data_IF_815862306228
#
_entry.id   IF_815862306228
#
_cell.length_a   1.000
_cell.length_b   1.000
_cell.length_c   1.000
_cell.angle_alpha   90.00
_cell.angle_beta   90.00
_cell.angle_gamma   90.00
#
_symmetry.space_group_name_H-M   'P 1'
#
loop_
_entity.id
_entity.type
_entity.pdbx_description
1 polymer ?
#
# COMPACT_ATOMS: atom_id res chain seq x y z
N UNK A 1 -16.35 -10.76 27.29
CA UNK A 1 -16.96 -10.53 25.69
C UNK A 1 -16.45 -9.31 25.52
N UNK A 2 -16.75 -8.06 26.36
CA UNK A 2 -16.42 -7.04 26.27
C UNK A 2 -14.82 -6.22 26.48
N UNK A 3 -14.19 -7.30 27.02
CA UNK A 3 -12.89 -7.05 27.22
C UNK A 3 -11.96 -7.21 25.94
N UNK A 4 -12.61 -8.43 25.39
CA UNK A 4 -11.63 -8.74 23.93
C UNK A 4 -12.23 -7.86 22.82
N UNK A 5 -13.17 -7.11 23.05
CA UNK A 5 -13.50 -6.07 21.68
C UNK A 5 -12.58 -4.86 21.81
N UNK A 6 -12.60 -4.27 23.29
CA UNK A 6 -11.46 -3.12 23.62
C UNK A 6 -10.15 -3.05 23.24
N UNK A 7 -9.62 -4.32 23.55
CA UNK A 7 -8.58 -4.73 23.39
C UNK A 7 -7.99 -4.95 21.20
N UNK A 8 -8.80 -5.40 20.63
CA UNK A 8 -9.19 -5.37 19.20
C UNK A 8 -9.69 -4.24 18.67
N UNK A 9 -10.59 -3.29 18.97
CA UNK A 9 -10.37 -1.53 18.70
C UNK A 9 -8.99 -0.77 18.73
N UNK A 10 -8.66 -0.77 19.70
CA UNK A 10 -7.07 -0.60 20.31
C UNK A 10 -6.11 -1.39 19.45
N UNK A 11 -6.01 -2.22 18.84
CA UNK A 11 -4.64 -2.89 18.15
C UNK A 11 -5.34 -2.55 16.66
N UNK A 12 -6.39 -2.70 16.03
CA UNK A 12 -6.50 -2.17 14.75
C UNK A 12 -6.77 -0.38 14.54
N UNK A 13 -6.67 0.33 15.67
CA UNK A 13 -6.31 1.56 15.96
C UNK A 13 -4.70 1.97 15.68
N UNK A 14 -3.53 1.41 15.95
CA UNK A 14 -2.41 0.96 16.14
C UNK A 14 -1.93 0.50 14.30
N UNK A 15 -2.32 0.09 14.12
CA UNK A 15 -2.01 -0.22 12.43
C UNK A 15 -1.93 0.19 11.56
N UNK A 16 -3.15 1.42 11.54
CA UNK A 16 -3.04 1.87 9.97
C UNK A 16 -1.52 3.01 9.49
N UNK A 17 -1.50 3.01 8.16
CA UNK A 17 -0.06 3.41 7.74
C UNK A 17 -0.36 4.87 7.91
N UNK A 18 -1.61 5.49 8.21
CA UNK A 18 -1.78 6.67 8.38
C UNK A 18 -1.17 7.31 9.91
N UNK A 19 -1.16 6.52 10.97
CA UNK A 19 -0.77 6.36 12.48
C UNK A 19 0.98 6.53 12.19
N UNK A 20 1.87 5.70 11.38
CA UNK A 20 2.85 5.16 11.05
C UNK A 20 3.50 5.68 9.46
N UNK A 21 3.25 7.14 9.30
CA UNK A 21 3.59 7.09 7.74
C UNK A 21 4.91 7.23 7.81
N UNK A 22 5.81 7.68 8.28
CA UNK A 22 7.34 7.91 7.95
C UNK A 22 7.63 6.20 8.75
N UNK A 23 7.20 5.49 9.08
CA UNK A 23 7.62 3.95 9.34
C UNK A 23 7.67 3.50 8.10
N UNK A 24 6.24 3.28 7.36
CA UNK A 24 5.88 2.80 5.96
C UNK A 24 7.05 3.10 4.85
N UNK A 25 7.13 4.59 5.04
CA UNK A 25 8.28 5.35 3.99
C UNK A 25 9.45 4.59 4.01
N UNK A 26 10.41 4.81 6.01
CA UNK A 26 11.26 4.14 5.98
C UNK A 26 11.76 2.89 5.42
N UNK A 27 10.61 1.75 5.20
CA UNK A 27 10.96 0.50 5.37
C UNK A 27 10.70 0.60 4.02
N UNK A 28 10.34 1.20 3.24
CA UNK A 28 10.50 0.95 1.26
C UNK A 28 11.47 1.52 1.37
N UNK A 29 12.47 2.17 1.61
CA UNK A 29 13.38 2.91 1.03
C UNK A 29 14.40 1.38 2.12
N UNK A 30 14.98 0.83 2.95
CA UNK A 30 15.37 -0.03 3.63
C UNK A 30 15.57 -1.11 2.57
N UNK A 31 14.27 -1.40 2.08
CA UNK A 31 13.74 -2.84 1.41
C UNK A 31 14.17 -2.84 0.00
N UNK A 32 14.71 -1.67 -0.40
CA UNK A 32 14.51 -1.31 -1.49
C UNK A 32 15.50 -0.30 -2.07
N UNK A 33 16.63 -0.52 -2.92
CA UNK A 33 17.64 0.86 -3.33
C UNK A 33 17.49 1.92 -4.10
N UNK A 34 16.35 2.27 -4.25
CA UNK A 34 15.76 3.54 -4.83
C UNK A 34 16.60 4.25 -5.51
N UNK A 35 16.60 4.85 -6.61
CA UNK A 35 17.28 5.56 -7.08
C UNK A 35 17.30 7.49 -6.63
N UNK A 36 17.62 7.78 -7.17
CA UNK A 36 17.72 9.77 -6.37
C UNK A 36 16.38 10.26 -7.61
N UNK A 37 15.89 9.81 -8.47
CA UNK A 37 14.96 9.78 -9.41
C UNK A 37 14.03 8.70 -9.76
N UNK A 38 12.48 9.39 -9.79
CA UNK A 38 11.30 7.49 -10.26
C UNK A 38 10.30 8.10 -9.77
N UNK A 39 9.04 7.65 -10.26
CA UNK A 39 7.58 7.79 -10.24
C UNK A 39 7.21 6.81 -8.87
N UNK A 40 5.93 7.29 -8.32
CA UNK A 40 5.38 6.30 -6.97
C UNK A 40 3.90 6.73 -7.39
N UNK A 41 3.60 5.35 -6.96
CA UNK A 41 1.88 5.89 -7.04
C UNK A 41 1.14 5.45 -5.39
N UNK A 42 0.51 6.35 -4.75
CA UNK A 42 0.07 5.57 -3.82
C UNK A 42 -1.56 5.47 -3.59
N UNK A 43 -1.70 4.15 -3.73
CA UNK A 43 -3.62 3.56 -4.06
C UNK A 43 -4.04 3.79 -2.67
N UNK A 44 -4.92 4.54 -2.34
CA UNK A 44 -5.61 4.72 -1.76
C UNK A 44 -5.12 5.67 0.03
N UNK A 45 -4.85 6.68 -0.88
CA UNK A 45 -3.43 7.21 -0.15
C UNK A 45 -3.80 7.70 1.36
N UNK A 46 -4.99 7.98 1.38
CA UNK A 46 -5.61 8.81 3.22
C UNK A 46 -5.49 10.09 2.72
N UNK A 47 -5.06 10.70 3.86
CA UNK A 47 -4.65 12.36 3.66
C UNK A 47 -3.26 12.24 3.07
N UNK A 48 -2.76 11.52 3.22
CA UNK A 48 -1.12 11.70 1.87
C UNK A 48 -0.33 11.69 3.37
N UNK A 49 0.15 10.96 4.33
CA UNK A 49 1.32 11.37 5.38
C UNK A 49 2.08 10.26 4.47
N UNK A 50 1.94 9.19 4.42
CA UNK A 50 2.81 8.56 3.12
C UNK A 50 3.45 9.14 2.66
N UNK A 51 3.33 9.89 1.14
CA UNK A 51 3.70 10.29 0.72
C UNK A 51 4.46 11.71 1.12
N UNK A 52 4.03 12.79 1.94
CA UNK A 52 5.10 13.61 2.81
C UNK A 52 6.32 12.86 3.13
N UNK A 53 5.58 12.06 4.24
CA UNK A 53 7.22 11.23 4.45
C UNK A 53 8.43 10.97 3.30
N UNK A 54 7.63 10.29 2.40
CA UNK A 54 8.40 9.92 1.30
C UNK A 54 9.10 10.80 0.43
N UNK A 55 8.31 12.26 0.33
CA UNK A 55 8.98 12.93 -0.13
C UNK A 55 10.10 13.99 0.23
N UNK A 56 9.84 14.26 1.97
CA UNK A 56 10.72 14.59 2.46
C UNK A 56 12.68 13.94 2.18
N UNK A 57 12.02 12.33 2.13
CA UNK A 57 13.54 11.84 2.13
C UNK A 57 13.79 11.68 0.84
N UNK A 58 12.93 11.59 -0.26
CA UNK A 58 13.32 11.27 -1.97
C UNK A 58 12.60 12.80 -2.81
N UNK A 59 13.04 13.77 -2.54
CA UNK A 59 12.47 14.91 -3.15
C UNK A 59 12.28 14.78 -4.75
N UNK A 60 13.67 14.38 -5.44
CA UNK A 60 13.64 13.82 -6.86
C UNK A 60 12.44 13.17 -7.03
N UNK A 61 11.39 12.58 -6.41
CA UNK A 61 10.57 11.73 -7.10
C UNK A 61 9.27 12.11 -7.63
N UNK A 62 8.66 11.52 -8.64
CA UNK A 62 7.68 12.41 -9.10
C UNK A 62 5.93 11.65 -8.62
N UNK A 63 5.43 12.14 -7.43
CA UNK A 63 4.65 11.62 -6.36
C UNK A 63 2.92 11.59 -7.14
N UNK A 64 2.44 10.71 -7.20
CA UNK A 64 0.77 10.49 -7.77
C UNK A 64 0.22 9.82 -6.76
N UNK A 65 -0.77 10.07 -6.17
CA UNK A 65 -1.82 9.30 -5.35
C UNK A 65 -3.43 9.34 -6.31
N UNK A 66 -4.04 8.07 -5.68
CA UNK A 66 -5.36 7.47 -6.26
C UNK A 66 -6.02 7.68 -4.55
N UNK A 67 -7.13 8.74 -4.60
CA UNK A 67 -7.79 8.28 -3.34
C UNK A 67 -9.71 9.04 -3.47
N UNK A 68 -10.55 8.76 -3.11
CA UNK A 68 -11.66 9.41 -3.17
C UNK A 68 -12.43 10.36 -2.28
N UNK A 69 -13.49 10.85 -2.89
CA UNK A 69 -14.42 11.66 -1.21
C UNK A 69 -13.28 12.94 -0.28
N UNK A 70 -13.66 12.55 0.75
CA UNK A 70 -12.93 13.83 1.26
C UNK A 70 -11.63 13.64 1.97
N UNK A 71 -11.07 12.80 1.51
CA UNK A 71 -9.68 12.46 2.03
C UNK A 71 -8.62 13.08 0.68
N UNK A 72 -9.34 12.97 -0.33
CA UNK A 72 -8.53 13.31 -2.12
C UNK A 72 -8.61 15.07 -1.78
N UNK A 73 -9.93 15.76 -1.06
CA UNK A 73 -9.83 16.95 -1.20
C UNK A 73 -8.42 17.92 0.13
N UNK A 74 -8.13 16.96 1.19
CA UNK A 74 -6.48 17.10 1.70
C UNK A 74 -5.89 16.94 0.57
N UNK A 75 -5.63 15.74 -0.32
CA UNK A 75 -4.49 15.45 -1.15
C UNK A 75 -4.13 16.97 -2.34
N UNK A 76 -5.42 17.17 -2.60
CA UNK A 76 -5.00 18.60 -3.48
C UNK A 76 -4.65 19.88 -2.91
N UNK A 77 -4.27 19.73 -1.71
CA UNK A 77 -3.30 21.10 -0.86
C UNK A 77 -2.02 20.44 -0.95
N UNK A 78 -1.74 19.32 -0.96
CA UNK A 78 -0.15 18.65 -1.52
C UNK A 78 0.71 19.25 -2.79
N UNK A 79 1.09 20.28 -2.49
CA UNK A 79 1.90 20.85 -3.96
C UNK A 79 2.84 20.03 -4.61
N UNK A 80 3.75 19.33 -3.38
CA UNK A 80 4.63 18.29 -4.00
C UNK A 80 3.71 17.17 -4.80
N UNK A 81 2.67 16.72 -4.91
CA UNK A 81 2.42 16.08 -5.83
C UNK A 81 1.87 16.19 -7.78
N UNK A 82 2.75 15.42 -8.43
CA UNK A 82 2.86 15.43 -9.34
C UNK A 82 1.14 15.50 -10.02
N UNK A 83 0.58 14.69 -9.64
CA UNK A 83 -1.18 14.06 -9.58
C UNK A 83 -1.78 13.44 -8.39
N UNK A 84 -3.00 13.69 -8.50
CA UNK A 84 -4.21 13.33 -7.57
C UNK A 84 -5.58 12.80 -8.73
N UNK A 85 -5.79 11.60 -8.42
CA UNK A 85 -6.70 10.73 -9.37
C UNK A 85 -8.06 10.71 -8.49
N UNK A 86 -8.57 11.64 -8.41
CA UNK A 86 -10.25 11.52 -7.81
C UNK A 86 -11.23 10.12 -8.12
N UNK A 87 -10.89 9.19 -7.96
CA UNK A 87 -11.58 8.17 -8.44
C UNK A 87 -11.23 6.26 -7.41
N UNK A 88 -12.63 5.79 -7.80
CA UNK A 88 -12.25 4.53 -7.41
C UNK A 88 -11.78 3.99 -8.58
N UNK A 89 -10.57 2.95 -7.95
CA UNK A 89 -9.69 2.39 -9.38
C UNK A 89 -10.25 1.63 -9.78
N UNK A 90 -11.44 1.40 -9.79
CA UNK A 90 -12.33 0.36 -11.21
C UNK A 90 -12.82 1.23 -12.22
N UNK A 91 -12.83 2.92 -11.70
CA UNK A 91 -13.21 3.56 -12.59
C UNK A 91 -12.25 4.77 -12.86
N UNK A 92 -10.54 4.49 -12.11
CA UNK A 92 -10.01 5.37 -12.57
C UNK A 92 -9.26 5.28 -14.06
N UNK A 93 -8.82 6.41 -14.82
CA UNK A 93 -8.30 6.05 -16.24
C UNK A 93 -6.87 6.65 -15.44
N UNK A 94 -5.84 5.55 -15.52
CA UNK A 94 -4.71 6.06 -14.91
C UNK A 94 -3.69 4.91 -16.38
N UNK A 95 -3.57 6.02 -17.46
CA UNK A 95 -2.09 5.11 -18.39
C UNK A 95 -1.20 5.22 -17.90
N UNK A 96 -0.55 6.07 -17.02
CA UNK A 96 1.38 5.50 -16.29
C UNK A 96 1.47 4.91 -15.60
N UNK A 97 2.54 4.22 -15.75
CA UNK A 97 3.63 3.42 -15.56
C UNK A 97 3.86 3.87 -14.21
N UNK A 98 4.50 3.08 -13.13
CA UNK A 98 5.15 3.74 -12.31
C UNK A 98 6.12 2.47 -11.75
N UNK A 99 7.14 3.66 -11.17
CA UNK A 99 8.45 2.16 -10.49
C UNK A 99 8.12 1.73 -9.45
N UNK A 100 7.15 2.76 -8.90
CA UNK A 100 6.59 2.35 -7.41
C UNK A 100 4.91 2.25 -7.58
N UNK A 101 4.55 1.43 -6.92
CA UNK A 101 3.01 1.39 -6.20
C UNK A 101 3.08 1.25 -4.83
N UNK A 102 2.68 2.29 -3.91
CA UNK A 102 2.62 1.94 -2.71
C UNK A 102 1.39 1.52 -2.16
N UNK A 103 1.30 0.74 -1.32
CA UNK A 103 -0.42 -0.15 -0.68
C UNK A 103 -0.11 0.02 0.75
N UNK A 104 -0.64 1.10 1.64
CA UNK A 104 -0.73 1.04 3.15
C UNK A 104 -1.47 0.72 3.30
N UNK A 105 -2.92 1.28 2.45
CA UNK A 105 -4.25 0.95 3.67
C UNK A 105 -3.88 -0.84 3.23
N UNK A 106 -5.06 -1.12 4.40
CA UNK A 106 -5.42 -2.39 4.64
C UNK A 106 -6.09 -3.52 3.53
N UNK A 107 -5.26 -4.52 2.73
CA UNK A 107 -5.58 -5.01 1.55
C UNK A 107 -6.84 -5.75 1.88
N UNK A 108 -8.00 -6.47 3.43
CA UNK A 108 -8.65 -6.34 3.25
C UNK A 108 -10.09 -5.52 3.85
N UNK A 109 -9.78 -4.31 3.59
CA UNK A 109 -10.19 -3.20 3.69
C UNK A 109 -10.85 -2.81 1.92
N UNK A 110 -10.27 -3.58 1.10
CA UNK A 110 -9.86 -3.02 -0.15
C UNK A 110 -11.42 -3.85 -1.22
N UNK A 111 -12.54 -3.83 -1.30
CA UNK A 111 -13.45 -4.12 -2.17
C UNK A 111 -12.54 -4.85 -3.18
N UNK A 112 -12.51 -6.55 -3.18
CA UNK A 112 -12.24 -7.05 -4.21
C UNK A 112 -10.90 -7.00 -4.32
N UNK A 113 -10.07 -7.24 -3.01
CA UNK A 113 -8.20 -7.16 -3.34
C UNK A 113 -7.39 -7.74 -4.29
N UNK A 114 -8.43 -8.57 -5.18
CA UNK A 114 -7.33 -9.24 -6.06
C UNK A 114 -7.82 -8.45 -7.69
N UNK A 115 -8.67 -8.27 -7.44
CA UNK A 115 -8.82 -7.13 -8.62
C UNK A 115 -8.31 -6.06 -8.88
N UNK A 116 -8.16 -5.08 -7.19
CA UNK A 116 -7.48 -4.43 -7.11
C UNK A 116 -5.29 -4.47 -7.31
N UNK A 117 -4.97 -5.57 -6.72
CA UNK A 117 -3.55 -6.15 -7.15
C UNK A 117 -3.39 -6.27 -8.40
N UNK A 118 -4.55 -7.17 -9.25
CA UNK A 118 -4.43 -6.91 -10.73
C UNK A 118 -4.41 -6.12 -11.19
N UNK A 119 -5.40 -5.13 -10.91
CA UNK A 119 -5.28 -3.74 -11.51
C UNK A 119 -4.19 -2.68 -11.35
N UNK A 120 -3.33 -2.99 -10.46
CA UNK A 120 -2.11 -2.05 -10.04
C UNK A 120 -0.92 -3.01 -10.40
N UNK A 121 -0.96 -4.00 -10.54
CA UNK A 121 -0.01 -4.93 -11.15
C UNK A 121 0.57 -4.47 -12.86
N UNK A 122 -0.54 -4.27 -13.73
CA UNK A 122 -0.56 -4.00 -14.92
C UNK A 122 -0.27 -1.89 -14.79
N UNK A 123 0.05 -1.36 -14.11
CA UNK A 123 0.66 0.03 -13.58
C UNK A 123 1.40 0.11 -13.35
N UNK A 124 2.20 -1.23 -13.23
CA UNK A 124 3.86 -1.38 -12.53
C UNK A 124 4.18 -1.18 -14.08
N UNK A 125 5.59 -0.14 -14.05
CA UNK A 125 7.00 -0.17 -14.92
C UNK A 125 7.32 -1.49 -15.32
N UNK A 126 7.97 -1.56 -15.94
CA UNK A 126 8.89 -2.65 -16.27
C UNK A 126 9.55 -3.87 -15.38
N UNK A 127 10.04 -2.88 -14.68
CA UNK A 127 11.16 -3.22 -13.37
C UNK A 127 10.06 -2.95 -12.12
N UNK A 128 9.37 -2.31 -12.05
CA UNK A 128 8.29 -1.47 -11.00
C UNK A 128 8.26 -2.57 -9.92
N UNK A 129 7.93 -2.12 -9.20
CA UNK A 129 7.78 -2.94 -7.52
C UNK A 129 6.30 -2.22 -7.43
N UNK A 130 5.62 -3.29 -6.29
CA UNK A 130 4.36 -3.24 -5.32
C UNK A 130 4.97 -3.39 -4.16
N UNK A 131 5.18 -2.38 -3.54
CA UNK A 131 5.49 -2.36 -1.89
C UNK A 131 4.07 -2.68 -1.14
N UNK A 132 3.23 -3.46 -0.78
CA UNK A 132 2.58 -3.59 0.50
C UNK A 132 2.94 -3.50 2.08
N UNK A 133 2.45 -2.49 2.49
CA UNK A 133 2.41 -2.83 3.86
C UNK A 133 0.96 -2.67 5.18
N UNK A 134 1.34 -4.11 5.42
CA UNK A 134 0.06 -4.73 5.48
C UNK A 134 0.33 -5.03 7.23
N UNK A 135 -0.90 -4.59 8.23
CA UNK A 135 -1.11 -5.06 9.34
C UNK A 135 -0.67 -6.71 9.76
N UNK A 136 -0.08 -7.10 10.55
CA UNK A 136 0.62 -8.94 10.72
C UNK A 136 -0.23 -9.03 11.64
N UNK A 137 -1.06 -9.84 11.16
CA UNK A 137 -1.67 -11.09 12.12
C UNK A 137 -1.17 -11.94 12.88
N UNK A 138 -1.19 -11.84 13.62
CA UNK A 138 -0.50 -12.57 15.24
C UNK A 138 -1.66 -13.72 14.73
N UNK A 139 -1.74 -15.27 14.79
CA UNK A 139 -2.61 -16.08 15.12
C UNK A 139 -2.71 -16.01 16.32
N UNK A 140 -4.32 -15.84 16.94
CA UNK A 140 -4.94 -15.83 17.95
C UNK A 140 -5.78 -14.52 18.60
N UNK A 141 -5.37 -13.43 18.04
CA UNK A 141 -6.20 -12.21 18.08
C UNK A 141 -7.58 -12.17 16.93
N UNK A 142 -8.69 -11.83 17.55
CA UNK A 142 -9.56 -12.24 17.36
C UNK A 142 -10.07 -11.43 15.38
N UNK A 143 -11.50 -11.69 14.94
CA UNK A 143 -11.51 -11.27 13.75
C UNK A 143 -11.99 -10.10 13.65
N UNK A 144 -11.45 -9.69 12.03
CA UNK A 144 -12.00 -8.53 11.47
C UNK A 144 -13.25 -8.33 11.30
N UNK A 145 -13.45 -6.70 11.54
CA UNK A 145 -14.95 -6.67 11.61
C UNK A 145 -15.29 -6.48 10.39
N UNK A 146 -14.63 -6.50 9.30
CA UNK A 146 -14.71 -6.79 7.52
C UNK A 146 -15.07 -8.01 6.52
N UNK A 147 -13.63 -8.36 7.42
CA UNK A 147 -12.86 -9.90 6.37
C UNK A 147 -12.16 -10.70 6.93
N UNK A 148 -11.88 -11.59 6.63
CA UNK A 148 -10.96 -12.64 6.71
C UNK A 148 -9.55 -11.98 7.11
N UNK A 149 -8.80 -11.93 8.03
CA UNK A 149 -7.95 -11.52 7.96
C UNK A 149 -6.41 -12.09 7.03
N UNK A 150 -5.69 -11.51 6.20
CA UNK A 150 -4.85 -11.19 5.65
C UNK A 150 -3.60 -12.08 5.74
N UNK A 151 -3.29 -12.82 5.99
CA UNK A 151 -2.73 -14.20 6.31
C UNK A 151 -1.07 -13.48 5.47
N UNK A 152 -0.09 -13.74 5.89
CA UNK A 152 1.03 -13.97 4.76
C UNK A 152 1.19 -14.27 3.35
N UNK A 153 0.75 -16.12 3.95
CA UNK A 153 0.34 -16.90 2.77
C UNK A 153 -0.54 -16.49 1.90
N UNK A 154 -1.67 -15.93 2.55
CA UNK A 154 -2.83 -14.94 1.34
C UNK A 154 -2.16 -14.35 0.64
N UNK A 155 -1.70 -12.97 1.10
CA UNK A 155 -1.05 -12.21 0.22
C UNK A 155 -0.06 -12.37 -0.68
N UNK A 156 1.00 -13.39 -0.22
CA UNK A 156 1.50 -13.95 -1.18
C UNK A 156 0.90 -14.80 -2.31
N UNK A 157 -0.28 -15.54 -1.77
CA UNK A 157 -1.52 -16.62 -3.19
C UNK A 157 -1.49 -14.95 -3.64
N UNK A 158 -2.24 -14.21 -3.70
CA UNK A 158 -2.61 -12.84 -3.76
C UNK A 158 -2.07 -12.20 -4.97
N UNK A 159 -0.58 -11.95 -4.66
CA UNK A 159 0.25 -11.53 -5.24
C UNK A 159 0.24 -12.70 -6.47
N UNK A 160 1.38 -13.59 -6.66
CA UNK A 160 1.02 -14.78 -7.52
C UNK A 160 -0.30 -15.01 -8.43
N UNK A 161 -1.05 -14.73 -8.25
CA UNK A 161 -2.70 -15.01 -8.39
C UNK A 161 -2.73 -13.52 -9.62
N UNK A 162 -2.49 -12.65 -9.17
CA UNK A 162 -2.46 -11.27 -9.91
C UNK A 162 -1.32 -11.15 -10.87
N UNK A 163 -0.22 -11.99 -11.28
CA UNK A 163 0.58 -12.93 -12.19
C UNK A 163 2.17 -11.93 -11.23
N UNK A 164 2.20 -11.71 -9.92
CA UNK A 164 3.61 -10.49 -9.69
C UNK A 164 4.09 -12.04 -9.00
N UNK A 165 5.42 -12.08 -8.93
CA UNK A 165 6.53 -12.55 -8.45
C UNK A 165 6.64 -11.71 -6.68
N UNK A 166 6.66 -12.48 -5.55
CA UNK A 166 7.13 -12.27 -4.52
C UNK A 166 8.82 -11.67 -4.44
N UNK A 167 9.38 -11.02 -4.64
CA UNK A 167 10.69 -10.85 -3.86
C UNK A 167 11.20 -10.64 -2.59
N UNK A 168 10.45 -10.06 -1.58
CA UNK A 168 11.11 -10.19 -0.20
C UNK A 168 9.75 -10.35 0.72
N UNK A 169 9.84 -10.72 2.01
CA UNK A 169 8.75 -10.48 2.32
C UNK A 169 8.89 -10.34 4.09
N UNK A 170 8.86 -9.10 4.83
CA UNK A 170 10.18 -8.50 5.98
C UNK A 170 8.56 -8.40 7.34
N UNK A 171 8.61 -8.96 8.37
CA UNK A 171 8.25 -8.83 9.21
C UNK A 171 8.46 -7.70 10.39
N UNK A 172 8.13 -6.73 10.94
CA UNK A 172 8.74 -6.11 11.91
C UNK A 172 7.43 -5.70 12.75
N UNK A 173 7.51 -5.92 13.90
CA UNK A 173 6.83 -5.79 15.09
C UNK A 173 5.34 -6.43 14.67
N UNK A 174 4.27 -5.53 14.29
CA UNK A 174 2.49 -6.19 13.94
C UNK A 174 2.53 -5.85 12.06
N UNK A 175 3.70 -5.18 11.67
CA UNK A 175 4.11 -5.24 10.49
C UNK A 175 4.60 -6.05 9.43
N UNK A 176 3.97 -6.70 8.02
CA UNK A 176 4.24 -7.04 6.95
C UNK A 176 4.59 -6.05 5.73
N UNK A 177 5.93 -6.16 5.48
CA UNK A 177 6.24 -5.45 4.04
C UNK A 177 6.26 -6.50 3.48
N UNK A 178 6.16 -6.30 2.08
CA UNK A 178 5.88 -7.37 0.89
C UNK A 178 6.57 -6.37 -0.42
N UNK A 179 7.59 -6.81 -0.75
CA UNK A 179 7.71 -6.51 -2.41
C UNK A 179 7.69 -7.67 -3.36
N UNK A 180 6.41 -6.99 -4.93
CA UNK A 180 6.23 -8.18 -5.51
C UNK A 180 6.68 -7.18 -6.67
N UNK A 181 7.22 -7.80 -7.95
CA UNK A 181 7.40 -7.71 -9.54
C UNK A 181 6.34 -8.22 -10.22
N UNK A 182 6.57 -7.50 -11.69
CA UNK A 182 5.60 -8.37 -12.63
C UNK A 182 6.23 -10.16 -12.67
N UNK A 183 5.74 -11.11 -13.34
CA UNK A 183 6.47 -11.96 -13.22
C UNK A 183 7.26 -11.54 -14.55
N UNK A 184 8.36 -11.98 -15.10
CA UNK A 184 8.80 -11.83 -16.62
C UNK A 184 7.80 -12.61 -17.74
N UNK A 185 7.43 -12.29 -18.68
CA UNK A 185 6.63 -13.09 -19.99
C UNK A 185 8.08 -13.57 -20.48
N UNK A 186 7.62 -15.17 -19.87
CA UNK A 186 8.64 -16.06 -21.17
C UNK A 186 8.21 -15.73 -22.50
#
# INVERSE_FOLDING_TARGET
ARYAAALDEKAAARLSAADHPQQAAKQLETLLRLPETGTLLHFEAGDGGFLEAFHAARPGWELSAIESGDAFMRLLKKAFLRSAYNADYRDADIVSRFDIIAVTKPLDEVEKPLNAVRWLSRRLADNGTLFLWQPALRMGTGLSLHGLPIRIANLTALCKTAGLSVDTITTEGEVVCLCARNTPQR
#
